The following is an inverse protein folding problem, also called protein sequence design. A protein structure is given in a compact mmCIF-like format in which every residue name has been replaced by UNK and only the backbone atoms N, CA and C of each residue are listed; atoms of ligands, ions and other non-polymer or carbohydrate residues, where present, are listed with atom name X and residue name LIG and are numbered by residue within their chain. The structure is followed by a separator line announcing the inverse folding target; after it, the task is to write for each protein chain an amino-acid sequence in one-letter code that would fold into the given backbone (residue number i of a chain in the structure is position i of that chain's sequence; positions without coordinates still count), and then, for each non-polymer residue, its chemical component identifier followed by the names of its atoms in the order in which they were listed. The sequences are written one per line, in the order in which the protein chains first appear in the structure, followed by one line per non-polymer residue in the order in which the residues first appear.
data_IF_604491574519
#
_entry.id   IF_604491574519
#
_cell.length_a   1.000
_cell.length_b   1.000
_cell.length_c   1.000
_cell.angle_alpha   90.00
_cell.angle_beta   90.00
_cell.angle_gamma   90.00
#
_symmetry.space_group_name_H-M   'P 1'
#
loop_
_entity.id
_entity.type
_entity.pdbx_description
1 polymer ?
#
# COMPACT_ATOMS: atom_id res chain seq x y z
N UNK A 1 -15.93 -17.63 14.75
CA UNK A 1 -15.29 -16.86 16.05
C UNK A 1 -14.76 -15.70 15.76
N UNK A 2 -15.49 -14.02 15.76
CA UNK A 2 -14.61 -13.00 15.46
C UNK A 2 -13.50 -13.13 16.84
N UNK A 3 -12.83 -12.34 17.01
CA UNK A 3 -11.84 -12.59 17.63
C UNK A 3 -11.62 -11.14 17.74
N UNK A 4 -11.88 -9.63 19.23
CA UNK A 4 -11.54 -8.57 19.27
C UNK A 4 -10.30 -8.10 19.80
N UNK A 5 -9.77 -6.86 19.81
CA UNK A 5 -8.83 -6.70 20.84
C UNK A 5 -7.49 -6.83 20.63
N UNK A 6 -7.09 -7.99 19.58
CA UNK A 6 -5.92 -8.60 19.30
C UNK A 6 -4.49 -7.31 19.79
N UNK A 7 -3.75 -7.96 20.30
CA UNK A 7 -2.67 -6.76 20.59
C UNK A 7 -1.17 -7.67 20.84
N UNK A 8 -0.35 -7.63 19.76
CA UNK A 8 1.26 -8.08 19.50
C UNK A 8 1.88 -7.04 19.58
N UNK A 9 2.86 -6.98 20.77
CA UNK A 9 3.65 -6.20 20.78
C UNK A 9 5.04 -6.61 20.61
N UNK A 10 5.84 -5.49 19.85
CA UNK A 10 7.59 -5.73 19.79
C UNK A 10 7.79 -6.90 19.18
N UNK A 11 7.30 -7.65 18.43
CA UNK A 11 7.64 -8.81 17.73
C UNK A 11 8.24 -8.57 16.69
N UNK A 12 9.76 -9.68 16.94
CA UNK A 12 10.49 -10.19 16.14
C UNK A 12 10.31 -11.42 15.15
N UNK A 13 10.45 -11.08 13.71
CA UNK A 13 10.77 -12.40 12.98
C UNK A 13 11.20 -12.18 11.91
N UNK A 14 12.36 -13.62 11.32
CA UNK A 14 13.04 -13.77 10.76
C UNK A 14 13.08 -14.87 9.60
N UNK A 15 13.45 -15.10 8.57
CA UNK A 15 13.76 -16.10 7.77
C UNK A 15 12.49 -16.80 7.50
N UNK A 16 11.01 -15.91 7.45
CA UNK A 16 9.61 -16.62 7.29
C UNK A 16 8.98 -16.32 6.05
N UNK A 17 7.80 -16.65 5.84
CA UNK A 17 7.00 -16.51 4.84
C UNK A 17 6.16 -15.18 5.15
N UNK A 18 5.78 -14.93 6.32
CA UNK A 18 5.07 -14.10 7.15
C UNK A 18 5.63 -13.54 8.26
N UNK A 19 5.42 -12.40 8.57
CA UNK A 19 5.79 -11.50 9.74
C UNK A 19 4.50 -11.79 10.84
N UNK A 20 3.39 -11.12 10.27
CA UNK A 20 2.50 -11.32 10.70
C UNK A 20 1.14 -11.24 9.38
N UNK A 21 -0.17 -12.51 9.81
CA UNK A 21 -1.13 -12.81 9.01
C UNK A 21 -2.19 -12.51 9.73
N UNK A 22 -2.93 -11.21 9.01
CA UNK A 22 -4.56 -11.62 10.11
C UNK A 22 -5.63 -11.41 8.83
N UNK A 23 -6.40 -12.37 9.31
CA UNK A 23 -7.73 -12.76 7.62
C UNK A 23 -8.85 -12.85 8.45
N UNK A 24 -9.54 -11.42 8.41
CA UNK A 24 -11.23 -11.78 8.38
C UNK A 24 -11.70 -12.12 10.00
N UNK A 25 -10.73 -12.11 10.66
CA UNK A 25 -10.88 -12.91 12.11
C UNK A 25 -10.26 -12.06 12.99
N UNK A 26 -10.09 -10.64 13.23
CA UNK A 26 -9.28 -10.62 14.24
C UNK A 26 -9.87 -8.68 13.98
N UNK A 27 -10.74 -7.99 14.64
CA UNK A 27 -11.37 -7.09 14.38
C UNK A 27 -10.35 -6.27 15.62
N UNK A 28 -10.28 -4.81 15.45
CA UNK A 28 -9.73 -3.76 16.57
C UNK A 28 -8.09 -4.43 16.93
N UNK A 29 -7.53 -5.09 15.93
CA UNK A 29 -6.34 -5.25 16.13
C UNK A 29 -5.06 -4.59 16.08
N UNK A 30 -4.28 -4.04 17.28
CA UNK A 30 -3.04 -3.65 17.38
C UNK A 30 -1.88 -4.23 17.07
N UNK A 31 -0.89 -3.63 16.69
CA UNK A 31 0.05 -4.26 15.72
C UNK A 31 1.17 -2.80 16.79
N UNK A 32 2.05 -2.73 17.29
CA UNK A 32 2.58 -1.65 17.97
C UNK A 32 4.05 -2.78 18.18
N UNK A 33 5.19 -2.21 17.33
CA UNK A 33 6.35 -2.88 17.18
C UNK A 33 6.96 -3.86 16.60
N UNK A 34 6.26 -4.03 15.16
CA UNK A 34 6.33 -5.36 14.48
C UNK A 34 7.78 -5.13 13.68
N UNK A 35 9.01 -6.07 13.82
CA UNK A 35 10.26 -5.84 13.30
C UNK A 35 10.57 -7.04 12.78
N UNK A 36 10.42 -6.96 11.42
CA UNK A 36 11.02 -8.23 10.00
C UNK A 36 12.38 -8.45 9.26
N UNK A 37 13.26 -9.01 9.09
CA UNK A 37 14.27 -9.48 8.37
C UNK A 37 14.13 -10.42 7.70
N UNK A 38 14.33 -10.40 5.79
CA UNK A 38 14.51 -11.76 5.30
C UNK A 38 13.43 -12.55 5.16
N UNK A 39 11.82 -11.52 5.66
CA UNK A 39 10.79 -12.22 5.89
C UNK A 39 9.81 -12.40 4.22
N UNK A 40 9.11 -13.30 3.63
CA UNK A 40 8.22 -12.92 2.24
C UNK A 40 7.24 -11.84 2.23
N UNK A 41 6.40 -11.24 3.56
CA UNK A 41 5.85 -10.04 3.54
C UNK A 41 5.66 -10.30 5.36
N UNK A 42 6.17 -8.90 5.15
CA UNK A 42 6.26 -8.33 6.64
C UNK A 42 4.79 -8.34 7.42
N UNK A 43 4.24 -7.95 6.86
CA UNK A 43 2.61 -7.18 7.23
C UNK A 43 1.52 -8.06 6.04
N UNK A 44 0.68 -9.37 6.66
CA UNK A 44 -0.70 -9.46 5.00
C UNK A 44 -1.50 -8.98 6.23
N UNK A 45 -2.69 -8.38 5.61
CA UNK A 45 -4.09 -8.30 6.24
C UNK A 45 -5.20 -8.86 4.95
N UNK A 46 -6.07 -8.83 5.39
CA UNK A 46 -7.25 -9.33 4.62
C UNK A 46 -8.76 -9.09 5.66
N UNK A 47 -9.57 -8.25 4.64
CA UNK A 47 -10.82 -8.09 5.75
C UNK A 47 -11.09 -7.65 6.58
N UNK A 48 -10.04 -6.71 7.17
CA UNK A 48 -9.54 -5.89 8.99
C UNK A 48 -10.31 -4.92 9.10
N UNK A 49 -10.83 -4.54 10.38
CA UNK A 49 -11.48 -3.37 10.70
C UNK A 49 -10.94 -3.51 12.00
N UNK A 50 -10.87 -1.82 12.09
CA UNK A 50 -9.95 -1.21 13.25
C UNK A 50 -8.60 -1.74 13.26
N UNK A 51 -7.86 -1.32 12.44
CA UNK A 51 -6.40 -1.74 12.29
C UNK A 51 -5.55 -0.62 12.77
N UNK A 52 -4.70 -1.00 13.94
CA UNK A 52 -3.26 -0.31 14.15
C UNK A 52 -1.45 -0.91 13.79
N UNK A 53 -1.17 -0.35 12.85
CA UNK A 53 -0.02 -0.87 12.73
C UNK A 53 1.04 -0.26 12.41
N UNK A 54 2.55 -0.73 13.44
CA UNK A 54 3.78 -0.21 13.49
C UNK A 54 4.94 -1.09 12.80
N UNK A 55 5.44 -0.56 11.67
CA UNK A 55 6.02 -1.69 10.87
C UNK A 55 7.15 -1.75 10.77
N UNK A 56 8.57 -2.19 10.71
CA UNK A 56 9.46 -1.66 10.43
C UNK A 56 10.19 -2.92 9.64
N UNK A 57 10.53 -3.21 8.63
CA UNK A 57 10.33 -3.75 7.25
C UNK A 57 12.03 -3.89 6.99
N UNK A 58 12.76 -5.08 7.20
CA UNK A 58 14.08 -5.61 6.44
C UNK A 58 14.03 -6.50 5.32
N UNK A 59 14.79 -6.24 4.29
CA UNK A 59 15.20 -7.14 3.06
C UNK A 59 13.69 -8.14 2.89
N UNK A 60 12.45 -7.75 2.57
CA UNK A 60 11.44 -8.96 2.54
C UNK A 60 11.50 -8.73 1.29
N UNK A 61 10.79 -10.45 0.82
CA UNK A 61 10.81 -10.75 -0.39
C UNK A 61 9.55 -10.75 -1.54
N UNK A 62 8.43 -10.36 -1.28
CA UNK A 62 7.24 -9.54 -1.70
C UNK A 62 6.50 -8.54 -1.67
N UNK A 63 5.00 -8.52 -1.70
CA UNK A 63 4.44 -7.49 -1.40
C UNK A 63 4.49 -7.33 0.02
N UNK A 64 5.07 -6.41 0.38
CA UNK A 64 5.55 -6.28 2.30
C UNK A 64 4.27 -6.25 3.34
N UNK A 65 3.96 -5.05 2.90
CA UNK A 65 2.60 -4.31 3.77
C UNK A 65 1.97 -4.91 3.09
N UNK A 66 1.20 -6.01 2.79
CA UNK A 66 -0.10 -5.92 1.68
C UNK A 66 -1.25 -6.28 2.60
N UNK A 67 -2.18 -5.26 1.71
CA UNK A 67 -3.63 -5.07 2.63
C UNK A 67 -4.25 -5.60 1.31
N UNK A 68 -5.07 -6.57 1.38
CA UNK A 68 -6.17 -7.03 0.43
C UNK A 68 -7.79 -7.37 0.95
N UNK A 69 -8.54 -6.71 0.23
CA UNK A 69 -9.63 -6.19 -0.55
C UNK A 69 -10.10 -6.95 -1.03
N UNK A 70 -11.10 -8.30 -0.53
CA UNK A 70 -12.10 -9.56 -1.66
C UNK A 70 -13.16 -9.27 -1.34
N UNK A 71 -14.03 -9.90 -2.07
CA UNK A 71 -15.43 -10.28 -2.49
C UNK A 71 -16.45 -10.15 -1.06
N UNK A 72 -16.81 -8.49 -0.64
CA UNK A 72 -17.14 -7.76 0.52
C UNK A 72 -16.41 -7.86 1.69
N UNK A 73 -15.64 -8.57 1.58
CA UNK A 73 -14.53 -8.50 2.84
C UNK A 73 -13.54 -7.06 2.70
N UNK A 74 -13.97 -5.58 3.25
CA UNK A 74 -13.41 -4.79 3.44
C UNK A 74 -12.35 -4.06 4.26
N UNK A 75 -11.35 -3.26 4.06
CA UNK A 75 -10.51 -2.98 4.99
C UNK A 75 -10.93 -1.42 5.40
N UNK A 76 -11.29 -1.52 6.95
CA UNK A 76 -12.20 -0.12 7.62
C UNK A 76 -11.21 0.01 8.42
N UNK A 77 -10.85 1.62 8.83
CA UNK A 77 -10.55 2.14 9.84
C UNK A 77 -9.27 1.50 10.17
N UNK A 78 -8.03 2.01 8.98
CA UNK A 78 -6.93 1.41 9.30
C UNK A 78 -5.46 2.33 9.80
N UNK A 79 -4.87 2.51 10.20
CA UNK A 79 -3.73 3.23 10.36
C UNK A 79 -2.49 2.76 10.32
N UNK A 80 -1.33 2.57 9.49
CA UNK A 80 -0.38 1.69 9.65
C UNK A 80 1.11 2.85 9.05
N UNK A 81 1.65 2.58 9.80
CA UNK A 81 3.22 3.37 10.06
C UNK A 81 3.75 2.43 9.74
N UNK A 82 4.89 2.45 8.46
CA UNK A 82 5.48 1.58 7.77
C UNK A 82 6.97 2.12 6.97
N UNK A 83 7.81 1.44 7.99
CA UNK A 83 9.20 1.73 7.69
C UNK A 83 10.28 0.59 6.94
N UNK A 84 11.16 1.12 5.65
CA UNK A 84 11.71 0.65 5.21
C UNK A 84 13.14 1.32 4.70
N UNK A 85 14.11 1.27 5.29
CA UNK A 85 15.37 2.22 5.41
C UNK A 85 16.63 1.21 5.27
N UNK A 86 17.00 -0.07 5.71
CA UNK A 86 17.78 -0.98 6.42
C UNK A 86 18.06 -1.98 4.92
N UNK A 87 17.04 -1.85 4.18
CA UNK A 87 17.20 -2.92 2.82
C UNK A 87 17.88 -2.51 2.31
N UNK A 88 19.05 -3.77 1.94
CA UNK A 88 20.45 -4.10 1.39
C UNK A 88 20.26 -4.46 0.24
N UNK A 89 19.60 -5.48 -0.11
CA UNK A 89 19.83 -6.57 -0.71
C UNK A 89 18.87 -6.46 -1.76
N UNK A 90 19.62 -6.61 -3.56
CA UNK A 90 18.80 -6.33 -4.43
C UNK A 90 17.73 -7.15 -4.52
N UNK A 91 16.29 -7.10 -3.99
CA UNK A 91 14.99 -7.79 -3.52
C UNK A 91 14.53 -8.21 -5.15
N UNK A 92 14.05 -9.24 -5.90
CA UNK A 92 13.32 -9.47 -6.65
C UNK A 92 11.81 -7.83 -7.05
N UNK A 93 12.60 -7.94 -8.71
CA UNK A 93 11.80 -6.89 -8.69
C UNK A 93 9.97 -6.29 -8.59
N UNK A 94 9.22 -7.41 -7.94
CA UNK A 94 8.01 -6.70 -8.10
C UNK A 94 7.97 -6.79 -6.36
N UNK A 95 8.81 -6.75 -5.61
CA UNK A 95 8.86 -6.96 -3.67
C UNK A 95 9.48 -5.56 -3.19
N UNK A 96 8.89 -5.41 -1.90
CA UNK A 96 9.19 -4.38 -1.49
C UNK A 96 8.55 -2.90 -1.43
N UNK A 97 7.21 -3.23 -1.53
CA UNK A 97 5.89 -2.26 -1.42
C UNK A 97 4.60 -2.35 -0.29
N UNK A 98 4.34 -1.37 0.00
CA UNK A 98 3.27 -1.32 0.75
C UNK A 98 2.08 -1.74 -1.07
N UNK A 99 1.23 -2.72 -0.38
CA UNK A 99 0.05 -3.17 -1.75
C UNK A 99 -1.23 -2.75 -0.98
N UNK A 100 -2.02 -2.33 -1.94
CA UNK A 100 -3.33 -2.09 -2.09
C UNK A 100 -4.14 -2.79 -2.86
N UNK A 101 -4.48 -4.22 -2.54
CA UNK A 101 -5.30 -5.08 -3.36
C UNK A 101 -6.65 -4.64 -3.40
N UNK A 102 -7.57 -4.45 -4.62
CA UNK A 102 -8.79 -4.68 -4.70
C UNK A 102 -8.91 -5.81 -5.54
N UNK A 103 -9.45 -6.83 -4.72
CA UNK A 103 -9.27 -8.30 -5.38
C UNK A 103 -10.24 -8.79 -5.55
N UNK A 104 -10.88 -9.53 -6.82
CA UNK A 104 -12.37 -9.95 -6.62
C UNK A 104 -12.00 -11.91 -7.02
N UNK A 105 -12.30 -12.97 -6.20
CA UNK A 105 -12.17 -13.69 -6.62
C UNK A 105 -13.27 -14.11 -7.83
N UNK A 106 -12.47 -15.58 -8.76
CA UNK A 106 -13.46 -15.25 -9.98
C UNK A 106 -14.93 -15.55 -10.16
N UNK A 107 -15.56 -15.57 -9.03
CA UNK A 107 -17.26 -15.39 -8.75
C UNK A 107 -17.45 -14.35 -8.07
N UNK A 108 -16.66 -13.76 -7.19
CA UNK A 108 -17.38 -12.40 -6.97
C UNK A 108 -17.80 -11.44 -7.52
N UNK A 109 -19.03 -11.18 -7.11
CA UNK A 109 -19.46 -9.81 -7.56
C UNK A 109 -19.63 -9.05 -6.83
N UNK A 110 -19.30 -8.89 -5.32
CA UNK A 110 -18.65 -7.92 -4.53
C UNK A 110 -18.31 -6.69 -4.49
N UNK A 111 -18.12 -5.94 -4.42
CA UNK A 111 -16.93 -4.46 -4.44
C UNK A 111 -16.05 -5.20 -3.51
N UNK A 112 -14.45 -4.63 -3.86
CA UNK A 112 -13.39 -4.24 -3.06
C UNK A 112 -13.47 -2.97 -1.88
N UNK A 113 -13.82 -3.06 -0.96
CA UNK A 113 -13.96 -1.76 0.04
C UNK A 113 -12.57 -1.51 1.03
N UNK A 114 -11.87 -0.41 0.69
CA UNK A 114 -11.13 0.11 1.36
C UNK A 114 -11.70 1.48 2.19
N UNK A 115 -12.11 1.88 2.98
CA UNK A 115 -12.50 3.12 3.84
C UNK A 115 -11.50 3.67 5.05
N UNK A 116 -11.56 4.94 5.30
CA UNK A 116 -10.85 5.26 6.38
C UNK A 116 -9.26 4.76 6.35
N UNK A 117 -8.47 5.10 5.62
CA UNK A 117 -7.08 3.91 5.48
C UNK A 117 -6.18 5.62 5.62
N UNK A 118 -4.96 4.96 6.80
CA UNK A 118 -4.44 6.14 6.66
C UNK A 118 -2.71 5.43 6.73
N UNK A 119 -1.87 5.43 5.67
CA UNK A 119 -0.46 5.11 5.94
C UNK A 119 0.44 6.07 5.81
N UNK A 120 1.30 6.01 6.79
CA UNK A 120 2.40 6.99 6.85
C UNK A 120 3.85 6.47 6.73
N UNK A 121 4.63 6.35 5.88
CA UNK A 121 5.89 5.63 5.17
C UNK A 121 6.78 6.57 5.50
N UNK A 122 8.08 5.68 5.73
CA UNK A 122 9.50 6.08 5.18
C UNK A 122 10.17 4.99 4.88
N UNK A 123 10.55 5.32 3.57
CA UNK A 123 11.12 4.22 2.73
C UNK A 123 12.67 4.89 2.02
N UNK A 124 13.66 4.63 2.24
CA UNK A 124 14.77 4.73 1.75
C UNK A 124 15.46 3.72 0.85
N UNK A 125 15.48 3.45 0.01
CA UNK A 125 16.04 2.63 -1.17
C UNK A 125 17.30 3.07 -1.23
N UNK A 126 18.34 1.95 -2.07
CA UNK A 126 19.61 2.31 -1.47
C UNK A 126 19.60 2.53 -3.35
N UNK A 127 20.94 3.21 -4.05
CA UNK A 127 21.44 3.32 -5.30
C UNK A 127 21.23 2.05 -6.06
N UNK A 128 20.52 1.07 -6.68
CA UNK A 128 20.49 -0.03 -7.88
C UNK A 128 19.57 -0.97 -7.13
N UNK A 129 19.17 -0.83 -5.69
CA UNK A 129 18.31 -1.58 -5.37
C UNK A 129 16.88 -1.71 -5.59
N UNK A 130 16.10 -2.75 -5.99
CA UNK A 130 14.78 -2.56 -6.33
C UNK A 130 13.62 -1.90 -6.03
N UNK A 131 13.25 -1.28 -6.01
CA UNK A 131 11.91 -0.79 -5.15
C UNK A 131 10.35 -1.75 -5.32
N UNK A 132 10.97 -2.86 -6.17
CA UNK A 132 9.29 -2.83 -6.69
C UNK A 132 9.08 -2.47 -7.99
N UNK A 133 7.97 -2.55 -8.50
CA UNK A 133 7.43 -1.46 -9.25
C UNK A 133 7.04 -0.32 -8.58
N UNK A 134 6.57 -0.02 -7.64
CA UNK A 134 6.34 1.37 -6.63
C UNK A 134 6.51 0.80 -5.35
N UNK A 135 6.76 1.80 -4.43
CA UNK A 135 7.02 1.70 -2.75
C UNK A 135 5.59 1.62 -2.16
N UNK A 136 4.35 2.37 -3.17
CA UNK A 136 3.21 2.04 -2.73
C UNK A 136 2.15 2.11 -4.60
N UNK A 137 1.77 0.79 -3.97
CA UNK A 137 0.73 0.50 -4.84
C UNK A 137 -0.75 0.56 -5.16
N UNK A 138 -1.94 0.76 -5.92
CA UNK A 138 -3.11 0.47 -5.89
C UNK A 138 -2.95 -0.55 -7.12
N UNK A 139 -3.56 -1.78 -6.66
CA UNK A 139 -3.58 -2.78 -8.30
C UNK A 139 -5.47 -3.17 -7.67
N UNK A 140 -5.61 -4.21 -8.68
CA UNK A 140 -7.03 -4.59 -8.82
C UNK A 140 -6.77 -5.74 -9.60
N UNK A 141 -7.99 -7.04 -9.53
CA UNK A 141 -7.48 -8.15 -9.65
C UNK A 141 -7.83 -8.20 -11.52
N UNK A 142 -7.08 -8.50 -12.32
CA UNK A 142 -7.10 -8.25 -14.38
C UNK A 142 -8.83 -8.54 -14.60
N UNK A 143 -9.28 -9.67 -14.21
CA UNK A 143 -10.74 -9.72 -15.26
C UNK A 143 -11.78 -8.92 -13.96
N UNK A 144 -11.51 -7.79 -13.49
CA UNK A 144 -12.47 -7.26 -12.91
C UNK A 144 -13.46 -5.96 -13.58
N UNK A 145 -13.46 -5.87 -14.63
CA UNK A 145 -13.78 -4.21 -15.44
C UNK A 145 -15.54 -3.90 -15.06
N UNK A 146 -16.36 -4.94 -14.68
CA UNK A 146 -17.75 -4.71 -14.23
C UNK A 146 -17.58 -4.13 -12.86
N UNK A 147 -17.00 -4.44 -11.86
CA UNK A 147 -17.28 -3.91 -10.38
C UNK A 147 -16.70 -3.01 -10.36
N UNK A 148 -17.66 -1.98 -9.51
CA UNK A 148 -17.07 -0.91 -9.07
C UNK A 148 -16.69 -0.70 -7.64
N UNK A 149 -15.08 -1.01 -7.49
CA UNK A 149 -14.38 -0.85 -5.94
C UNK A 149 -14.51 0.56 -5.22
N UNK A 150 -14.40 0.43 -3.87
CA UNK A 150 -14.16 1.23 -3.29
C UNK A 150 -13.18 1.74 -2.62
N UNK A 151 -13.10 3.52 -2.80
CA UNK A 151 -11.69 3.52 -2.04
C UNK A 151 -12.07 4.89 -1.19
N UNK A 152 -12.36 4.90 -0.03
CA UNK A 152 -12.74 6.62 0.67
C UNK A 152 -12.06 6.57 1.69
N UNK A 153 -11.66 7.91 1.81
CA UNK A 153 -11.07 8.77 3.07
C UNK A 153 -9.32 7.78 3.26
N UNK A 154 -9.17 8.10 2.07
CA UNK A 154 -7.32 7.29 2.34
C UNK A 154 -5.87 8.79 2.30
N UNK A 155 -5.43 8.38 2.77
CA UNK A 155 -4.22 9.27 3.50
C UNK A 155 -3.00 8.69 3.23
N UNK A 156 -2.38 9.26 2.45
CA UNK A 156 -0.82 9.11 2.34
C UNK A 156 0.41 10.23 2.53
N UNK A 157 0.87 10.01 3.64
CA UNK A 157 2.15 11.24 4.10
C UNK A 157 3.27 10.16 4.34
N UNK A 158 4.80 10.82 4.40
CA UNK A 158 5.67 10.72 4.68
C UNK A 158 7.01 11.01 3.96
N UNK A 159 7.77 10.13 3.87
CA UNK A 159 9.59 9.88 3.11
C UNK A 159 9.56 9.00 2.01
N UNK A 160 9.63 9.59 0.96
CA UNK A 160 10.49 8.07 0.04
C UNK A 160 11.34 8.62 -0.88
N UNK A 161 12.61 8.13 -0.33
CA UNK A 161 13.77 8.15 -1.36
C UNK A 161 13.74 6.85 -2.08
N UNK A 162 14.20 6.89 -3.47
CA UNK A 162 15.01 6.41 -4.84
C UNK A 162 13.85 6.09 -5.74
N UNK A 163 14.33 5.77 -6.93
CA UNK A 163 13.25 5.16 -8.01
C UNK A 163 13.25 3.94 -7.89
N UNK A 164 12.12 3.60 -8.42
CA UNK A 164 11.24 2.46 -8.99
C UNK A 164 12.27 1.35 -10.43
N UNK A 165 11.85 0.49 -9.67
CA UNK A 165 12.46 -0.58 -11.44
C UNK A 165 11.42 -0.09 -12.34
N UNK A 166 10.45 -0.06 -12.69
CA UNK A 166 9.48 0.53 -13.56
C UNK A 166 8.78 2.14 -13.28
N UNK A 167 10.14 2.72 -13.96
CA UNK A 167 10.05 4.17 -13.87
C UNK A 167 8.53 4.72 -14.51
N UNK A 168 8.08 3.96 -15.57
CA UNK A 168 6.69 4.40 -16.20
C UNK A 168 5.86 4.82 -15.03
N UNK A 169 5.96 4.13 -13.84
CA UNK A 169 4.05 4.14 -13.05
C UNK A 169 4.62 4.82 -11.88
N UNK A 170 5.56 5.80 -11.52
CA UNK A 170 5.73 6.46 -10.48
C UNK A 170 6.25 5.86 -9.12
N UNK A 171 6.84 6.78 -8.04
CA UNK A 171 6.96 6.10 -7.13
C UNK A 171 6.00 5.29 -5.92
N UNK A 172 5.05 5.75 -5.99
CA UNK A 172 3.49 6.10 -5.13
C UNK A 172 2.31 6.18 -6.54
N UNK A 173 1.18 5.17 -6.02
CA UNK A 173 -0.03 5.44 -7.06
C UNK A 173 -0.85 4.15 -7.44
N UNK A 174 -1.43 4.47 -9.00
CA UNK A 174 -2.04 2.91 -9.33
C UNK A 174 -1.49 3.08 -10.43
N UNK A 175 -1.66 1.62 -10.67
CA UNK A 175 -1.00 0.66 -12.11
C UNK A 175 -1.58 1.60 -13.28
N UNK A 176 -1.03 1.76 -14.03
CA UNK A 176 -2.13 2.58 -15.68
C UNK A 176 -2.50 1.07 -16.66
N UNK A 177 -1.55 -0.04 -16.03
CA UNK A 177 -2.03 -1.47 -16.95
C UNK A 177 -3.70 -1.91 -16.69
N UNK A 178 -4.37 -1.22 -15.79
CA UNK A 178 -5.61 -1.73 -15.19
C UNK A 178 -6.49 -0.56 -15.82
N UNK A 179 -7.70 -0.94 -15.79
CA UNK A 179 -8.65 0.15 -16.49
C UNK A 179 -9.26 0.35 -14.63
N UNK A 180 -9.20 1.46 -14.43
CA UNK A 180 -9.91 2.18 -13.45
C UNK A 180 -11.27 3.03 -13.34
N UNK A 181 -11.88 3.41 -14.50
CA UNK A 181 -12.84 4.07 -15.08
C UNK A 181 -14.03 3.80 -14.43
N UNK A 182 -14.20 2.38 -13.78
CA UNK A 182 -15.55 2.10 -12.77
C UNK A 182 -15.11 2.19 -11.49
N UNK A 183 -14.36 2.96 -10.69
CA UNK A 183 -13.77 2.92 -9.27
C UNK A 183 -15.28 4.24 -8.94
N UNK A 184 -15.35 3.81 -7.48
CA UNK A 184 -16.12 5.00 -6.40
C UNK A 184 -15.01 5.37 -5.52
N UNK A 185 -14.15 6.51 -6.20
CA UNK A 185 -12.54 6.67 -5.01
C UNK A 185 -12.90 8.33 -4.64
N UNK A 186 -13.06 8.90 -3.37
CA UNK A 186 -13.51 9.83 -2.66
C UNK A 186 -12.43 10.55 -1.47
N UNK A 187 -12.04 11.47 -1.56
CA UNK A 187 -11.37 11.70 -0.25
C UNK A 187 -10.06 11.36 -0.60
N UNK A 188 -9.56 11.17 -1.48
CA UNK A 188 -8.10 11.14 -1.76
C UNK A 188 -6.88 11.48 -1.46
N UNK A 189 -5.78 11.47 -0.61
CA UNK A 189 -5.12 12.71 0.22
C UNK A 189 -3.78 12.15 0.15
N UNK A 190 -3.09 13.12 -0.45
CA UNK A 190 -1.36 12.91 0.02
C UNK A 190 -1.14 14.33 0.47
N UNK A 191 -0.39 13.85 1.61
CA UNK A 191 0.13 14.88 2.44
C UNK A 191 1.02 15.12 3.01
N UNK A 192 2.19 16.44 2.91
CA UNK A 192 3.03 15.94 3.78
C UNK A 192 4.33 14.71 3.69
N UNK A 193 4.14 14.62 2.37
CA UNK A 193 4.99 13.85 1.43
C UNK A 193 5.91 14.25 0.76
N UNK A 194 7.20 13.63 1.64
CA UNK A 194 8.77 14.19 0.83
C UNK A 194 8.93 13.40 -0.36
N UNK A 195 9.32 13.43 -1.96
CA UNK A 195 9.78 12.50 -2.38
C UNK A 195 11.19 13.18 -2.95
N UNK A 196 12.28 11.78 -2.49
CA UNK A 196 13.54 12.10 -3.37
C UNK A 196 14.39 11.41 -4.18
N UNK A 197 14.94 11.65 -4.90
CA UNK A 197 15.59 11.12 -5.93
C UNK A 197 14.08 9.83 -6.46
N UNK A 198 13.17 10.01 -7.22
CA UNK A 198 12.41 9.20 -7.56
C UNK A 198 12.08 9.40 -9.16
N UNK A 199 10.94 8.97 -9.03
CA UNK A 199 10.07 9.38 -10.51
C UNK A 199 8.67 9.93 -10.11
N UNK A 200 8.21 10.18 -9.29
CA UNK A 200 7.24 11.36 -8.77
C UNK A 200 5.88 10.21 -8.54
N UNK A 201 4.88 10.43 -8.51
CA UNK A 201 3.45 10.00 -8.47
C UNK A 201 2.47 9.67 -9.38
N UNK A 202 2.02 8.16 -9.10
CA UNK A 202 1.24 8.71 -10.69
C UNK A 202 -0.24 8.08 -10.37
N UNK A 203 -1.28 8.72 -10.39
CA UNK A 203 -2.80 8.72 -10.00
C UNK A 203 -3.29 8.67 -11.38
N UNK A 204 -4.27 7.72 -11.24
CA UNK A 204 -5.43 7.62 -12.54
C UNK A 204 -6.53 8.37 -11.99
N UNK A 205 -7.13 10.13 -12.79
CA UNK A 205 -8.20 10.44 -11.48
C UNK A 205 -9.35 10.15 -12.21
N UNK A 206 -9.92 9.24 -13.20
CA UNK A 206 -11.09 8.61 -13.52
C UNK A 206 -12.10 8.07 -12.68
N UNK A 207 -11.39 7.27 -11.45
CA UNK A 207 -12.32 6.77 -10.38
C UNK A 207 -12.20 7.93 -9.65
N UNK A 208 -11.95 8.75 -9.64
CA UNK A 208 -11.94 9.80 -8.39
C UNK A 208 -13.11 10.80 -8.92
N UNK A 209 -14.16 10.65 -7.64
CA UNK A 209 -15.78 11.01 -8.08
C UNK A 209 -15.27 12.48 -7.39
N UNK A 210 -14.92 13.18 -6.12
CA UNK A 210 -14.67 14.27 -5.27
C UNK A 210 -13.71 14.97 -5.16
N UNK A 211 -13.06 14.80 -4.31
CA UNK A 211 -11.70 15.57 -4.09
C UNK A 211 -9.90 14.56 -3.81
N UNK A 212 -9.42 15.33 -4.86
CA UNK A 212 -7.70 14.61 -4.47
C UNK A 212 -6.85 15.68 -3.93
N UNK A 213 -6.55 15.73 -2.76
CA UNK A 213 -5.61 16.74 -2.45
C UNK A 213 -4.40 16.28 -2.27
N UNK A 214 -3.70 17.29 -2.91
CA UNK A 214 -2.07 16.89 -2.94
C UNK A 214 -1.46 18.02 -2.02
N UNK A 215 -1.16 18.07 -0.43
CA UNK A 215 -0.92 18.67 -0.13
C UNK A 215 0.44 18.64 0.53
N UNK A 216 1.68 19.72 0.87
CA UNK A 216 2.73 20.29 1.18
C UNK A 216 3.33 18.91 0.43
N UNK A 217 3.34 18.66 -0.68
CA UNK A 217 4.30 17.16 -1.55
C UNK A 217 5.39 17.97 -1.93
N UNK A 218 6.72 17.50 -1.53
CA UNK A 218 8.19 17.91 -1.55
C UNK A 218 8.78 17.44 -2.70
N UNK A 219 8.82 17.34 -3.91
CA UNK A 219 9.79 16.91 -4.44
C UNK A 219 11.31 17.62 -4.55
N UNK A 220 12.14 16.57 -4.45
CA UNK A 220 13.53 17.59 -4.25
C UNK A 220 15.01 16.90 -5.45
N UNK A 221 14.39 16.59 -6.53
CA UNK A 221 14.81 16.21 -7.68
C UNK A 221 13.90 16.48 -8.87
N UNK A 222 14.26 16.95 -9.95
CA UNK A 222 14.17 17.48 -11.14
C UNK A 222 13.20 16.18 -12.29
N UNK A 223 13.44 15.11 -11.59
CA UNK A 223 12.77 14.36 -12.13
C UNK A 223 11.27 13.88 -11.19
N UNK A 224 11.08 14.25 -10.23
CA UNK A 224 10.21 13.83 -9.80
C UNK A 224 8.80 14.70 -10.38
N UNK A 225 7.68 13.94 -10.45
CA UNK A 225 6.62 14.85 -11.40
C UNK A 225 5.10 13.78 -10.69
N UNK A 226 4.42 14.79 -10.17
CA UNK A 226 2.94 14.16 -9.62
C UNK A 226 2.36 14.25 -11.42
N UNK A 227 1.87 12.89 -11.76
CA UNK A 227 1.22 13.02 -13.22
C UNK A 227 -0.20 12.27 -12.69
N UNK A 228 -1.22 13.13 -13.37
CA UNK A 228 -2.49 12.77 -13.10
C UNK A 228 -2.92 12.57 -14.49
N UNK A 229 -3.20 11.58 -14.96
CA UNK A 229 -3.96 11.03 -16.00
C UNK A 229 -5.11 10.84 -16.09
N UNK A 230 -6.07 11.32 -17.13
CA UNK A 230 -7.71 10.97 -17.08
C UNK A 230 -7.46 9.58 -18.04
N UNK A 231 -7.87 8.49 -18.05
CA UNK A 231 -7.94 7.34 -18.44
C UNK A 231 -8.51 7.45 -19.66
#
# INVERSE_FOLDING_TARGET
NLITNVNFRNVKVSDSAYGITLNNTAWNTVVDGLSTDWVYRSFFVWGMKGLKATIVSKDNQGNDCFLNADDGRGIENAEIDYTNTESTDTINSSANRILILFNTTPTGTTPSVFDNITIRTTQVFAPGANTGWMALQFMRSPNDNAIVHVLHNFTLSGYIKGVPKETAFGVAGMNGDYDWTNGDFRNIALRNLVLEDTNGINIVSNPIKDELIVDNVVSRSSTDRIRVHPN
#
